data_IF_890249937494
#
_entry.id   IF_890249937494
#
_cell.length_a   1.000
_cell.length_b   1.000
_cell.length_c   1.000
_cell.angle_alpha   90.00
_cell.angle_beta   90.00
_cell.angle_gamma   90.00
#
_symmetry.space_group_name_H-M   'P 1'
#
loop_
_entity.id
_entity.type
_entity.pdbx_description
1 polymer ?
#
# COMPACT_ATOMS: atom_id res chain seq x y z
N UNK A 1 -8.46 -0.93 -42.72
CA UNK A 1 -9.87 -0.71 -41.86
C UNK A 1 -8.89 -1.28 -40.39
N UNK A 2 -9.09 0.03 -39.58
CA UNK A 2 -8.73 -0.39 -38.17
C UNK A 2 -9.77 -0.97 -37.19
N UNK A 3 -9.48 -2.16 -37.30
CA UNK A 3 -10.06 -3.35 -36.48
C UNK A 3 -9.33 -3.30 -35.41
N UNK A 4 -8.50 -2.48 -34.31
CA UNK A 4 -8.50 -2.22 -32.94
C UNK A 4 -9.36 -2.39 -32.34
N UNK A 5 -9.62 -3.13 -31.10
CA UNK A 5 -10.45 -3.34 -30.15
C UNK A 5 -10.50 -1.79 -29.65
N UNK A 6 -11.21 -1.06 -29.04
CA UNK A 6 -11.38 0.46 -28.99
C UNK A 6 -10.56 0.49 -27.79
N UNK A 7 -10.41 -0.25 -26.76
CA UNK A 7 -10.19 -0.59 -25.31
C UNK A 7 -8.88 -0.82 -25.43
N UNK A 8 -8.08 -1.30 -26.84
CA UNK A 8 -6.44 -1.23 -26.39
C UNK A 8 -5.20 -0.16 -26.14
N UNK A 9 -6.17 0.82 -26.59
CA UNK A 9 -5.08 1.99 -26.37
C UNK A 9 -5.36 2.32 -24.73
N UNK A 10 -6.57 2.44 -24.43
CA UNK A 10 -6.56 2.92 -22.68
C UNK A 10 -5.61 2.13 -22.06
N UNK A 11 -5.78 0.46 -22.24
CA UNK A 11 -4.88 -0.75 -21.59
C UNK A 11 -3.47 -0.14 -21.73
N UNK A 12 -2.99 -0.17 -22.90
CA UNK A 12 -1.51 0.20 -22.73
C UNK A 12 -1.21 1.50 -22.17
N UNK A 13 -1.63 2.19 -22.10
CA UNK A 13 -1.38 3.49 -20.89
C UNK A 13 -1.90 3.30 -19.54
N UNK A 14 -2.89 2.31 -19.41
CA UNK A 14 -2.94 1.75 -17.94
C UNK A 14 -1.32 0.98 -17.45
N UNK A 15 -1.28 0.11 -18.66
CA UNK A 15 0.33 -0.43 -18.56
C UNK A 15 1.28 0.37 -18.02
N UNK A 16 1.70 1.50 -19.40
CA UNK A 16 2.87 2.23 -19.10
C UNK A 16 3.01 2.88 -17.69
N UNK A 17 1.79 3.30 -17.10
CA UNK A 17 1.23 3.55 -15.54
C UNK A 17 1.83 2.87 -14.76
N UNK A 18 1.24 1.95 -14.80
CA UNK A 18 2.14 0.59 -13.82
C UNK A 18 3.14 0.43 -14.01
N UNK A 19 3.81 0.22 -15.04
CA UNK A 19 5.31 0.02 -14.75
C UNK A 19 6.08 1.27 -14.69
N UNK A 20 5.43 2.54 -14.59
CA UNK A 20 5.95 3.63 -13.96
C UNK A 20 6.20 3.73 -12.35
N UNK A 21 5.18 3.07 -12.23
CA UNK A 21 4.70 3.43 -10.50
C UNK A 21 5.30 2.25 -10.03
N UNK A 22 5.84 0.89 -10.36
CA UNK A 22 5.91 -0.13 -9.52
C UNK A 22 8.10 0.45 -10.64
N UNK A 23 8.37 1.08 -10.96
CA UNK A 23 9.85 1.38 -11.17
C UNK A 23 10.07 2.78 -9.81
N UNK A 24 9.25 3.61 -9.79
CA UNK A 24 8.85 4.69 -9.27
C UNK A 24 9.11 3.90 -7.90
N UNK A 25 7.90 2.97 -7.16
CA UNK A 25 8.47 2.12 -5.64
C UNK A 25 9.16 1.69 -5.66
N UNK A 26 10.18 0.66 -6.42
CA UNK A 26 10.90 0.12 -6.75
C UNK A 26 12.42 0.78 -6.15
N UNK A 27 12.43 2.19 -6.65
CA UNK A 27 13.40 2.74 -5.86
C UNK A 27 13.93 3.05 -4.73
N UNK A 28 14.67 2.59 -4.37
CA UNK A 28 15.22 2.65 -2.56
C UNK A 28 15.26 4.05 -1.84
N UNK A 29 16.14 4.77 -2.94
CA UNK A 29 17.09 6.00 -2.50
C UNK A 29 16.35 7.67 -2.87
N UNK A 30 14.95 7.65 -3.48
CA UNK A 30 14.68 9.03 -4.01
C UNK A 30 13.99 9.61 -2.54
N UNK A 31 14.07 10.92 -2.14
CA UNK A 31 14.14 11.99 -1.13
C UNK A 31 12.21 11.87 -1.45
N UNK A 32 12.34 12.10 -3.03
CA UNK A 32 10.68 12.93 -3.04
C UNK A 32 9.59 11.34 -2.52
N UNK A 33 9.78 9.92 -2.38
CA UNK A 33 9.08 8.96 -2.34
C UNK A 33 8.83 8.82 -0.82
N UNK A 34 10.05 9.75 0.26
CA UNK A 34 9.67 9.66 1.28
C UNK A 34 9.09 10.89 1.46
N UNK A 35 9.17 12.36 0.97
CA UNK A 35 7.87 13.44 0.91
C UNK A 35 6.37 12.82 0.76
N UNK A 36 6.33 11.90 -0.25
CA UNK A 36 4.73 11.28 -0.86
C UNK A 36 4.80 10.43 0.07
N UNK A 37 5.43 9.69 0.81
CA UNK A 37 4.91 8.57 1.41
C UNK A 37 4.24 9.05 2.78
N UNK A 38 5.72 9.98 3.33
CA UNK A 38 5.04 10.74 4.93
C UNK A 38 3.61 11.73 4.66
N UNK A 39 3.72 12.47 3.18
CA UNK A 39 2.14 13.52 3.03
C UNK A 39 1.13 12.20 3.13
N UNK A 40 1.17 11.17 2.34
CA UNK A 40 0.62 10.21 2.69
C UNK A 40 -0.26 9.64 3.71
N UNK A 41 0.89 9.27 4.58
CA UNK A 41 0.60 8.93 5.59
C UNK A 41 0.16 9.77 6.98
N UNK A 42 0.98 10.95 6.89
CA UNK A 42 -0.04 12.02 7.41
C UNK A 42 -0.87 12.20 7.13
N UNK A 43 -1.65 12.49 5.78
CA UNK A 43 -2.77 12.78 5.28
C UNK A 43 -3.77 11.67 5.51
N UNK A 44 -3.90 11.51 6.96
CA UNK A 44 -5.74 10.94 6.77
C UNK A 44 -5.88 9.73 6.56
N UNK A 45 -6.16 8.77 7.31
CA UNK A 45 -6.97 7.52 6.77
C UNK A 45 -8.01 7.50 5.73
N UNK A 46 -8.86 8.22 5.61
CA UNK A 46 -9.83 8.74 4.60
C UNK A 46 -9.31 8.69 2.97
N UNK A 47 -7.77 9.14 3.31
CA UNK A 47 -7.51 9.27 1.51
C UNK A 47 -6.93 8.04 1.17
N UNK A 48 -6.34 7.61 2.18
CA UNK A 48 -5.51 6.30 1.78
C UNK A 48 -6.47 4.88 1.89
N UNK A 49 -8.10 5.30 2.06
CA UNK A 49 -9.12 4.45 1.96
C UNK A 49 -9.40 4.44 0.88
N UNK A 50 -9.89 5.79 0.05
CA UNK A 50 -10.09 6.12 -1.36
C UNK A 50 -9.10 5.55 -2.56
N UNK A 51 -8.28 5.69 -2.44
CA UNK A 51 -6.94 5.13 -3.21
C UNK A 51 -7.29 3.88 -3.10
N UNK A 52 -7.27 2.50 -1.84
CA UNK A 52 -7.27 1.69 -1.88
C UNK A 52 -8.51 1.05 -2.55
N UNK A 53 -10.04 1.92 -2.62
CA UNK A 53 -11.15 2.08 -3.35
C UNK A 53 -10.96 2.03 -4.87
N UNK A 54 -9.94 3.03 -5.03
CA UNK A 54 -10.02 3.24 -6.83
C UNK A 54 -9.06 2.37 -7.42
N UNK A 55 -7.94 1.64 -6.62
CA UNK A 55 -7.36 0.28 -6.89
C UNK A 55 -7.74 -0.92 -6.92
N UNK A 56 -8.80 -1.43 -5.85
CA UNK A 56 -9.81 -2.40 -6.50
C UNK A 56 -10.72 -2.08 -7.33
N UNK A 57 -11.50 -0.96 -7.55
CA UNK A 57 -12.50 -0.72 -8.65
C UNK A 57 -11.67 -1.01 -10.14
N UNK A 58 -10.28 -0.65 -10.06
CA UNK A 58 -9.04 -0.51 -11.31
C UNK A 58 -9.06 -2.07 -11.58
N UNK A 59 -8.42 -2.88 -10.84
CA UNK A 59 -8.69 -4.34 -10.47
C UNK A 59 -9.92 -4.97 -11.30
N UNK A 60 -10.95 -4.74 -10.45
CA UNK A 60 -12.11 -5.04 -11.30
C UNK A 60 -12.66 -5.16 -12.58
N UNK A 61 -12.04 -3.87 -12.99
CA UNK A 61 -12.32 -3.07 -14.19
C UNK A 61 -11.72 -4.28 -15.05
N UNK A 62 -10.22 -4.40 -15.00
CA UNK A 62 -9.12 -5.32 -15.88
C UNK A 62 -9.63 -6.42 -15.89
N UNK A 63 -10.11 -7.57 -14.71
CA UNK A 63 -10.53 -8.92 -14.76
C UNK A 63 -11.92 -8.87 -15.38
N UNK A 64 -13.26 -7.79 -15.24
CA UNK A 64 -14.13 -7.70 -16.08
C UNK A 64 -13.60 -8.13 -17.61
N UNK A 65 -12.35 -6.84 -18.23
CA UNK A 65 -12.06 -6.33 -19.83
C UNK A 65 -11.49 -8.06 -19.44
N UNK A 66 -10.88 -8.54 -18.61
CA UNK A 66 -10.32 -10.04 -19.20
C UNK A 66 -10.88 -11.01 -19.64
N UNK A 67 -11.97 -11.43 -18.89
CA UNK A 67 -13.34 -12.38 -18.88
C UNK A 67 -13.92 -11.96 -20.50
N UNK A 68 -13.98 -10.51 -20.77
CA UNK A 68 -14.55 -10.15 -22.00
C UNK A 68 -13.61 -10.90 -23.31
N UNK A 69 -12.14 -10.33 -23.03
CA UNK A 69 -11.30 -11.05 -24.04
C UNK A 69 -11.21 -12.28 -24.20
N UNK A 70 -11.59 -13.11 -22.95
CA UNK A 70 -11.43 -14.76 -23.27
C UNK A 70 -12.67 -15.41 -24.18
N UNK A 71 -13.81 -14.64 -23.67
CA UNK A 71 -15.13 -15.14 -24.51
C UNK A 71 -14.81 -14.70 -26.16
N UNK A 72 -14.47 -13.67 -25.99
CA UNK A 72 -14.23 -13.04 -27.66
C UNK A 72 -13.21 -14.11 -28.24
N UNK A 73 -11.94 -14.23 -27.82
CA UNK A 73 -10.97 -15.56 -28.06
C UNK A 73 -11.30 -16.58 -28.55
N UNK A 74 -12.51 -16.42 -27.60
CA UNK A 74 -12.96 -18.27 -27.68
C UNK A 74 -14.01 -18.34 -29.09
N UNK A 75 -14.64 -17.41 -28.89
CA UNK A 75 -15.53 -17.09 -30.22
C UNK A 75 -14.80 -16.83 -31.48
N UNK A 76 -13.71 -16.29 -31.71
CA UNK A 76 -12.62 -16.38 -32.92
C UNK A 76 -12.36 -17.47 -32.86
N UNK A 77 -11.36 -18.40 -31.95
CA UNK A 77 -11.18 -19.95 -32.22
C UNK A 77 -12.30 -21.08 -32.91
N UNK A 78 -13.35 -20.75 -32.17
CA UNK A 78 -14.15 -21.52 -32.32
C UNK A 78 -14.66 -21.25 -34.47
N UNK A 79 -14.41 -19.98 -34.92
CA UNK A 79 -14.96 -19.65 -36.11
C UNK A 79 -13.71 -19.93 -36.99
N UNK A 80 -12.62 -19.72 -36.37
CA UNK A 80 -11.66 -20.58 -37.61
C UNK A 80 -11.42 -22.07 -37.65
N UNK A 81 -11.88 -23.01 -36.38
CA UNK A 81 -12.27 -24.16 -36.47
C UNK A 81 -13.24 -24.55 -37.30
N UNK A 82 -14.55 -24.05 -37.54
CA UNK A 82 -15.79 -23.85 -38.16
C UNK A 82 -15.00 -23.42 -39.62
N UNK A 83 -14.40 -22.79 -40.23
CA UNK A 83 -13.68 -22.14 -41.13
C UNK A 83 -12.76 -23.27 -42.06
N UNK A 84 -11.86 -23.82 -40.83
CA UNK A 84 -11.16 -25.21 -41.47
C UNK A 84 -12.25 -26.50 -41.72
N UNK A 85 -13.29 -26.19 -41.46
CA UNK A 85 -13.99 -27.71 -41.76
C UNK A 85 -14.67 -27.31 -42.87
N UNK A 86 -14.80 -26.65 -43.16
CA UNK A 86 -15.42 -26.15 -44.37
C UNK A 86 -14.67 -26.55 -45.49
N UNK A 87 -14.91 -27.26 -46.71
CA UNK A 87 -14.47 -27.57 -47.76
C UNK A 87 -14.49 -26.62 -49.03
N UNK A 88 -15.25 -25.75 -48.31
CA UNK A 88 -15.78 -24.65 -49.41
C UNK A 88 -15.65 -22.94 -48.91
N UNK A 89 -14.40 -23.11 -47.83
CA UNK A 89 -13.90 -21.96 -47.50
C UNK A 89 -12.87 -21.27 -48.26
N UNK A 90 -12.93 -20.02 -48.69
CA UNK A 90 -12.71 -19.51 -49.50
C UNK A 90 -11.01 -19.29 -48.79
N UNK A 91 -9.53 -19.91 -49.45
CA UNK A 91 -8.29 -18.90 -48.62
C UNK A 91 -8.17 -17.70 -48.11
N UNK A 92 -8.77 -17.10 -48.88
CA UNK A 92 -8.71 -15.59 -48.38
C UNK A 92 -9.46 -14.99 -46.78
N UNK A 93 -10.84 -15.87 -47.08
CA UNK A 93 -11.73 -15.34 -45.96
C UNK A 93 -10.97 -16.47 -44.42
N UNK A 94 -9.77 -17.78 -44.19
CA UNK A 94 -9.96 -18.25 -43.52
C UNK A 94 -8.34 -17.66 -43.30
N UNK A 95 -7.78 -17.01 -43.91
CA UNK A 95 -6.46 -16.00 -43.72
C UNK A 95 -6.89 -14.67 -42.67
N UNK A 96 -7.96 -14.05 -42.94
CA UNK A 96 -8.83 -12.82 -42.49
C UNK A 96 -9.28 -13.44 -41.20
N UNK A 97 -9.87 -14.46 -40.94
CA UNK A 97 -10.00 -14.89 -39.55
C UNK A 97 -8.68 -15.35 -38.86
N UNK A 98 -7.86 -16.22 -39.35
CA UNK A 98 -6.29 -16.13 -38.53
C UNK A 98 -5.65 -14.75 -37.94
N UNK A 99 -5.70 -14.04 -38.98
CA UNK A 99 -5.01 -12.60 -38.60
C UNK A 99 -5.49 -11.65 -37.60
N UNK A 100 -7.31 -12.13 -37.70
CA UNK A 100 -8.17 -11.44 -36.27
C UNK A 100 -7.61 -12.40 -35.04
N UNK A 101 -7.22 -13.76 -35.19
CA UNK A 101 -7.22 -14.48 -34.32
C UNK A 101 -5.57 -14.44 -33.57
N UNK A 102 -4.69 -14.22 -33.98
CA UNK A 102 -3.85 -13.93 -33.58
C UNK A 102 -3.41 -12.00 -32.84
N UNK A 103 -4.25 -11.44 -33.81
CA UNK A 103 -4.50 -9.97 -33.16
C UNK A 103 -5.06 -10.13 -32.03
N UNK A 104 -5.94 -11.13 -31.84
CA UNK A 104 -7.13 -10.64 -30.44
C UNK A 104 -5.83 -11.70 -29.35
N UNK A 105 -5.06 -12.45 -29.89
CA UNK A 105 -3.91 -13.20 -28.88
C UNK A 105 -3.20 -12.45 -28.01
N UNK A 106 -2.40 -11.30 -29.15
CA UNK A 106 -1.59 -10.02 -28.78
C UNK A 106 -2.27 -9.69 -27.71
N UNK A 107 -3.34 -9.41 -27.87
CA UNK A 107 -4.22 -8.43 -27.08
C UNK A 107 -4.39 -8.99 -25.34
N UNK A 108 -4.53 -10.12 -25.99
CA UNK A 108 -4.74 -11.15 -24.57
C UNK A 108 -3.70 -10.99 -23.98
N UNK A 109 -2.38 -11.31 -24.47
CA UNK A 109 -1.33 -11.74 -23.64
C UNK A 109 -0.92 -9.47 -22.86
N UNK A 110 -1.18 -8.88 -23.78
CA UNK A 110 -0.89 -7.58 -23.42
C UNK A 110 -1.52 -7.46 -22.05
N UNK A 111 -2.88 -8.10 -22.36
CA UNK A 111 -4.23 -7.59 -21.15
C UNK A 111 -3.64 -8.76 -19.68
N UNK A 112 -3.57 -9.81 -19.68
CA UNK A 112 -2.71 -10.68 -18.78
C UNK A 112 -1.33 -10.28 -17.87
N UNK A 113 -0.55 -9.58 -18.91
CA UNK A 113 0.76 -9.04 -18.44
C UNK A 113 0.04 -7.42 -17.76
N UNK A 114 -0.66 -6.70 -17.62
CA UNK A 114 -1.18 -5.50 -17.48
C UNK A 114 -1.96 -6.06 -15.89
N UNK A 115 -2.86 -7.25 -16.15
CA UNK A 115 -2.91 -8.06 -14.91
C UNK A 115 -2.16 -8.14 -13.94
N UNK A 116 -1.18 -8.86 -14.37
CA UNK A 116 -0.21 -8.88 -13.59
C UNK A 116 0.63 -8.00 -13.06
N UNK A 117 1.30 -6.89 -13.74
CA UNK A 117 1.48 -5.71 -13.13
C UNK A 117 0.41 -4.94 -11.82
N UNK A 118 -0.33 -4.88 -12.52
CA UNK A 118 -1.92 -4.18 -11.46
C UNK A 118 -1.82 -5.27 -10.50
N UNK A 119 -1.38 -6.34 -10.18
CA UNK A 119 -1.10 -7.44 -8.11
C UNK A 119 -0.30 -6.93 -8.01
N UNK A 120 1.16 -6.78 -9.05
CA UNK A 120 2.33 -6.53 -8.42
C UNK A 120 2.29 -5.29 -7.34
N UNK A 121 1.16 -4.24 -8.56
CA UNK A 121 1.92 -2.97 -7.77
C UNK A 121 0.81 -2.82 -6.83
N UNK A 122 -0.08 -3.28 -6.60
CA UNK A 122 -1.07 -3.39 -5.32
C UNK A 122 -0.10 -4.04 -3.93
N UNK A 123 -0.04 -5.20 -4.23
CA UNK A 123 1.35 -5.87 -3.45
C UNK A 123 2.20 -5.00 -2.78
N UNK A 124 2.98 -3.99 -4.37
CA UNK A 124 3.95 -3.27 -3.68
C UNK A 124 3.43 -2.11 -2.71
N UNK A 125 2.27 -1.64 -3.20
CA UNK A 125 1.57 -0.47 -2.46
C UNK A 125 1.32 -1.04 -1.00
N UNK A 126 0.99 -2.21 -0.65
CA UNK A 126 1.03 -2.96 0.85
C UNK A 126 2.00 -2.66 1.07
N UNK A 127 3.12 -3.47 0.91
CA UNK A 127 4.36 -3.58 1.36
C UNK A 127 5.26 -2.40 2.03
N UNK A 128 4.71 -1.08 1.13
CA UNK A 128 5.24 0.35 1.63
C UNK A 128 4.72 0.85 2.59
N UNK A 129 3.39 0.88 2.99
CA UNK A 129 2.41 1.01 3.91
C UNK A 129 2.84 0.31 5.47
N UNK A 130 2.91 -1.11 4.96
CA UNK A 130 3.73 -1.66 6.15
C UNK A 130 5.15 -1.54 6.62
N UNK A 131 5.62 -1.19 5.76
CA UNK A 131 6.87 -1.04 5.78
C UNK A 131 6.87 0.67 6.73
N UNK A 132 6.59 1.68 6.23
CA UNK A 132 6.21 2.77 6.78
C UNK A 132 5.81 2.91 8.85
N UNK A 133 4.88 1.48 8.96
CA UNK A 133 4.29 1.23 9.98
C UNK A 133 5.35 1.00 10.81
N UNK A 134 6.36 0.01 10.37
CA UNK A 134 7.49 -0.71 11.38
C UNK A 134 8.29 0.96 10.99
N UNK A 135 8.50 1.44 10.65
CA UNK A 135 9.58 3.08 10.55
C UNK A 135 8.99 3.84 11.41
N UNK A 136 7.82 4.46 11.93
CA UNK A 136 6.91 4.70 13.11
C UNK A 136 7.44 4.62 14.37
N UNK A 137 7.00 2.67 14.19
CA UNK A 137 7.63 2.61 15.42
C UNK A 137 8.92 2.26 15.88
N UNK A 138 9.97 2.58 14.78
CA UNK A 138 11.20 2.59 15.19
C UNK A 138 11.88 3.56 15.30
N UNK A 139 11.07 4.45 15.29
CA UNK A 139 11.24 6.27 15.40
C UNK A 139 11.32 6.39 16.80
N UNK A 140 9.77 5.98 17.46
CA UNK A 140 9.10 5.88 18.54
C UNK A 140 10.21 5.02 19.38
N UNK A 141 11.00 3.79 19.32
CA UNK A 141 11.55 3.01 20.32
C UNK A 141 13.17 3.63 20.12
N UNK A 142 13.41 3.88 18.64
CA UNK A 142 14.87 5.21 18.94
C UNK A 142 15.01 6.45 20.03
N UNK A 143 13.70 7.12 19.75
CA UNK A 143 13.62 8.01 20.78
C UNK A 143 13.28 7.87 22.37
N UNK A 144 12.45 6.95 22.49
CA UNK A 144 12.53 6.27 23.99
C UNK A 144 13.74 5.71 24.55
N UNK A 145 14.91 5.16 23.53
CA UNK A 145 15.97 4.62 23.85
C UNK A 145 16.91 5.87 24.05
N UNK A 146 17.27 7.22 23.24
CA UNK A 146 17.57 7.99 23.90
C UNK A 146 16.91 8.91 24.74
N UNK A 147 16.11 8.56 25.15
CA UNK A 147 15.76 9.60 26.30
C UNK A 147 15.66 8.15 27.73
N UNK A 148 15.98 7.27 28.01
CA UNK A 148 16.58 6.69 28.39
C UNK A 148 18.10 6.33 29.01
N UNK A 149 18.60 6.77 27.67
CA UNK A 149 20.19 7.02 27.49
C UNK A 149 20.37 8.39 28.43
N UNK A 150 19.61 9.45 28.16
CA UNK A 150 19.97 10.80 28.37
C UNK A 150 19.76 10.45 30.35
N UNK A 151 18.81 9.74 30.64
CA UNK A 151 18.44 9.68 31.98
C UNK A 151 19.43 8.84 32.71
N UNK A 152 20.02 7.97 31.82
CA UNK A 152 21.03 7.03 32.67
C UNK A 152 22.23 7.88 32.88
N UNK A 153 22.82 8.57 32.06
CA UNK A 153 23.80 9.72 32.06
C UNK A 153 23.56 10.68 33.42
N UNK A 154 22.33 11.35 33.29
CA UNK A 154 21.85 12.45 34.81
C UNK A 154 21.96 11.26 36.00
N UNK A 155 21.98 10.33 36.01
CA UNK A 155 22.00 9.44 37.67
C UNK A 155 23.09 8.87 37.34
N UNK A 156 24.15 8.94 36.23
CA UNK A 156 25.11 8.59 36.58
C UNK A 156 26.05 9.68 37.15
N UNK A 157 25.77 10.36 36.75
CA UNK A 157 26.46 12.18 37.20
C UNK A 157 25.90 12.32 38.48
N UNK A 158 24.93 11.87 38.88
CA UNK A 158 24.12 12.16 40.21
C UNK A 158 24.85 11.60 41.22
N UNK A 159 25.34 10.14 40.80
CA UNK A 159 25.91 9.28 41.81
C UNK A 159 27.31 9.32 41.77
N UNK A 160 27.73 10.35 41.30
CA UNK A 160 28.98 10.64 41.22
C UNK A 160 29.54 11.90 41.77
N UNK A 161 28.51 12.60 41.79
CA UNK A 161 28.39 13.48 43.19
C UNK A 161 28.25 12.97 44.30
N UNK A 162 27.80 12.53 44.22
CA UNK A 162 27.27 11.91 46.19
C UNK A 162 28.80 10.92 46.13
N UNK A 163 29.19 9.91 45.69
CA UNK A 163 30.71 9.67 45.85
C UNK A 163 31.52 10.50 46.05
N UNK A 164 31.72 11.76 45.39
CA UNK A 164 32.52 12.80 45.50
C UNK A 164 32.33 13.63 46.71
N UNK A 165 32.04 13.04 47.69
CA UNK A 165 31.81 14.02 49.15
C UNK A 165 31.78 15.13 49.30
N UNK A 166 31.22 15.94 48.23
CA UNK A 166 30.87 17.14 47.86
C UNK A 166 29.35 17.78 48.29
N UNK A 167 28.66 16.94 49.82
CA UNK A 167 27.87 16.96 50.46
C UNK A 167 28.18 19.03 50.83
N UNK A 168 27.54 19.63 50.25
CA UNK A 168 27.43 20.76 50.85
C UNK A 168 26.32 20.51 51.46
N UNK A 169 25.86 20.58 52.34
CA UNK A 169 24.79 20.59 53.11
C UNK A 169 24.10 21.89 53.22
N UNK A 170 23.13 21.79 52.32
CA UNK A 170 21.91 22.70 52.33
C UNK A 170 20.50 22.23 52.25
N UNK A 171 20.27 22.30 53.65
CA UNK A 171 18.73 21.47 53.85
C UNK A 171 18.34 22.09 52.25
N UNK A 172 17.92 21.62 51.67
CA UNK A 172 16.51 21.51 50.24
C UNK A 172 15.10 21.34 51.31
N UNK A 173 14.63 22.37 51.89
CA UNK A 173 13.14 22.01 52.34
C UNK A 173 12.29 21.68 50.80
N UNK A 174 12.18 20.50 50.90
CA UNK A 174 11.18 20.01 49.28
C UNK A 174 10.18 20.20 50.83
N UNK A 175 9.37 21.44 49.92
CA UNK A 175 7.91 21.36 50.07
C UNK A 175 7.20 20.11 49.80
N UNK A 176 7.04 19.27 50.35
CA UNK A 176 6.21 17.80 50.29
C UNK A 176 5.02 18.50 49.00
N UNK A 177 4.96 17.65 47.76
CA UNK A 177 3.59 17.35 47.04
C UNK A 177 2.25 17.66 47.66
N UNK A 178 1.38 19.00 47.70
CA UNK A 178 0.32 19.01 48.10
C UNK A 178 -0.61 18.17 47.15
N UNK A 179 -1.02 17.13 48.13
CA UNK A 179 -1.71 16.44 47.41
C UNK A 179 -3.06 17.19 47.34
N UNK A 180 -3.25 17.62 46.09
CA UNK A 180 -4.72 18.14 45.55
C UNK A 180 -5.51 16.92 45.92
N UNK A 181 -6.72 17.50 46.54
CA UNK A 181 -7.79 16.58 46.88
C UNK A 181 -8.84 15.90 45.91
N UNK A 182 -8.53 16.06 44.81
CA UNK A 182 -9.46 16.16 43.30
C UNK A 182 -9.20 14.82 42.40
N UNK A 183 -7.84 14.36 42.97
CA UNK A 183 -7.81 12.60 42.36
C UNK A 183 -8.60 11.59 42.83
N UNK A 184 -9.15 11.95 44.40
CA UNK A 184 -10.29 10.87 44.40
C UNK A 184 -11.37 10.57 43.75
N UNK A 185 -11.95 11.76 42.76
CA UNK A 185 -13.18 11.35 42.73
C UNK A 185 -13.19 10.94 41.00
N UNK A 186 -12.17 10.70 40.53
CA UNK A 186 -12.06 9.88 39.30
C UNK A 186 -11.77 8.38 38.94
N UNK A 187 -11.21 7.57 40.78
CA UNK A 187 -11.25 6.33 40.33
C UNK A 187 -12.70 5.97 40.79
N UNK A 188 -13.69 6.39 41.25
CA UNK A 188 -14.93 5.90 41.34
C UNK A 188 -15.76 5.67 39.88
N UNK A 189 -15.43 6.25 39.28
CA UNK A 189 -16.04 6.68 38.17
C UNK A 189 -15.62 5.44 37.04
N UNK A 190 -14.88 4.47 37.07
CA UNK A 190 -14.02 3.49 36.21
C UNK A 190 -15.04 2.06 36.82
N UNK A 191 -15.36 1.46 37.60
CA UNK A 191 -15.85 0.48 37.86
C UNK A 191 -17.46 0.08 37.65
N UNK A 192 -18.04 1.20 37.07
CA UNK A 192 -19.12 1.53 36.63
C UNK A 192 -19.80 1.32 35.46
N UNK A 193 -18.93 0.67 34.15
CA UNK A 193 -18.99 1.34 32.61
C UNK A 193 -18.81 -0.43 32.82
N UNK A 194 -18.48 -1.38 33.30
CA UNK A 194 -18.62 -2.65 32.98
C UNK A 194 -19.49 -3.75 32.51
N UNK A 195 -20.56 -3.11 32.83
CA UNK A 195 -21.22 -3.74 33.41
C UNK A 195 -22.93 -3.44 32.44
N UNK A 196 -22.68 -3.00 31.28
CA UNK A 196 -23.97 -2.84 30.53
C UNK A 196 -22.90 -3.19 29.00
N UNK A 197 -23.55 -4.55 28.44
CA UNK A 197 -23.82 -4.64 27.07
C UNK A 197 -23.44 -6.32 26.90
N UNK A 198 -24.55 -7.31 27.55
CA UNK A 198 -25.04 -8.46 27.44
C UNK A 198 -25.69 -7.99 26.31
#
# INVERSE_FOLDING_TARGET
MSSSTPFIGPISYLLVGHCVTITFLSLPSFPLRRLIVEKISRGQNKILNHIRFCYIMLHVFILLLFIDDIRRMNYLKEQVGRAYKNERADSTTLQDFSKRLHKAQRDFYILIFTLFCAVITYLLHLLVLKMENYRVKYLELKEMYNMMEKKSLELADQLSDLKSGKVNNKPTEEPLPEYSVEDKNNLTKRNNTTKKDE
#
